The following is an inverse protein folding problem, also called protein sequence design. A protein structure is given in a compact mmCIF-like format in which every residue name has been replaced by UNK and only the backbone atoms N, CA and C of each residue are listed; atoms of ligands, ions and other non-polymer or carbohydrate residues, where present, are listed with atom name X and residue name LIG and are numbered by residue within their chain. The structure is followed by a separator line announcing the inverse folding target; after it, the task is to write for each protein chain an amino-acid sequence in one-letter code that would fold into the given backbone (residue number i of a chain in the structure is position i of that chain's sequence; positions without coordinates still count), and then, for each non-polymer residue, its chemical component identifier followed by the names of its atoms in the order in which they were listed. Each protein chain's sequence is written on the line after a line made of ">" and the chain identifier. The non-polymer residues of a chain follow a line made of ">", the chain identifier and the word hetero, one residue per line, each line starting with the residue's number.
data_IF_999712591570
#
_entry.id   IF_999712591570
#
_cell.length_a   1.000
_cell.length_b   1.000
_cell.length_c   1.000
_cell.angle_alpha   90.00
_cell.angle_beta   90.00
_cell.angle_gamma   90.00
#
_symmetry.space_group_name_H-M   'P 1'
#
loop_
_entity.id
_entity.type
_entity.pdbx_description
1 polymer ?
#
# COMPACT_ATOMS: atom_id res chain seq x y z
N UNK A 1 5.55 -9.76 6.59
CA UNK A 1 5.81 -10.43 5.24
C UNK A 1 7.64 -11.35 5.29
N UNK A 2 8.72 -11.88 4.53
CA UNK A 2 9.65 -12.41 4.58
C UNK A 2 10.34 -11.50 5.32
N UNK A 3 11.58 -11.87 6.35
CA UNK A 3 12.56 -11.02 6.99
C UNK A 3 13.19 -10.55 5.95
N UNK A 4 13.88 -8.97 6.21
CA UNK A 4 14.49 -8.64 5.23
C UNK A 4 14.26 -8.08 3.48
N UNK A 5 13.20 -8.50 3.27
CA UNK A 5 12.61 -8.59 2.17
C UNK A 5 12.09 -7.11 1.81
N UNK A 6 12.31 -6.48 0.94
CA UNK A 6 11.75 -5.28 -0.04
C UNK A 6 10.65 -4.58 1.28
N UNK A 7 9.62 -5.44 1.20
CA UNK A 7 8.15 -5.47 1.40
C UNK A 7 8.08 -5.42 2.95
N UNK A 8 9.04 -6.33 3.68
CA UNK A 8 9.15 -6.02 5.27
C UNK A 8 9.53 -4.75 5.47
N UNK A 9 10.89 -3.98 5.10
CA UNK A 9 11.64 -2.55 5.13
C UNK A 9 10.96 -2.17 4.53
N UNK A 10 10.50 -1.53 4.04
CA UNK A 10 9.21 -0.49 3.06
C UNK A 10 8.21 0.10 3.76
N UNK A 11 7.51 -1.83 4.28
CA UNK A 11 6.34 -1.42 4.49
C UNK A 11 6.28 -0.30 6.47
N UNK A 12 7.66 -0.93 7.14
CA UNK A 12 7.60 -0.40 8.24
C UNK A 12 7.66 0.96 8.14
N UNK A 13 9.07 1.45 7.34
CA UNK A 13 9.77 2.16 7.18
C UNK A 13 8.39 4.00 6.38
N UNK A 14 7.83 2.78 5.44
CA UNK A 14 6.68 3.84 4.72
C UNK A 14 5.60 3.84 5.74
N UNK A 15 5.15 3.25 6.97
CA UNK A 15 4.37 3.48 7.91
C UNK A 15 4.40 4.84 8.75
N UNK A 16 5.93 4.73 8.91
CA UNK A 16 6.37 6.26 9.94
C UNK A 16 6.13 7.42 8.69
N UNK A 17 6.76 7.12 7.95
CA UNK A 17 6.89 8.08 6.86
C UNK A 17 5.46 8.97 6.71
N UNK A 18 4.40 7.38 6.36
CA UNK A 18 2.99 8.68 5.84
C UNK A 18 2.69 9.09 7.43
N UNK A 19 2.27 8.41 8.35
CA UNK A 19 2.09 9.33 9.61
C UNK A 19 2.42 10.25 10.11
N UNK A 20 3.91 10.51 9.58
CA UNK A 20 4.46 11.80 9.97
C UNK A 20 3.61 13.03 9.03
N UNK A 21 3.68 12.53 7.51
CA UNK A 21 3.02 13.30 6.52
C UNK A 21 2.14 13.87 6.83
N UNK A 22 1.24 12.87 6.78
CA UNK A 22 -0.37 12.79 7.61
C UNK A 22 -0.35 13.81 8.67
N UNK A 23 0.41 13.80 9.46
CA UNK A 23 0.44 14.90 10.88
C UNK A 23 0.98 16.13 10.25
N UNK A 24 2.19 16.15 9.66
CA UNK A 24 2.57 17.69 9.26
C UNK A 24 1.30 18.35 8.11
N UNK A 25 0.49 17.72 7.10
CA UNK A 25 -0.03 18.00 6.56
C UNK A 25 -2.00 18.23 6.92
N UNK A 26 -2.03 17.47 8.26
CA UNK A 26 -3.04 17.98 8.75
C UNK A 26 -4.05 16.97 8.33
N UNK A 27 -4.15 16.01 7.56
CA UNK A 27 -5.04 14.43 7.09
C UNK A 27 -5.26 13.82 8.03
N UNK A 28 -6.77 13.85 8.17
CA UNK A 28 -7.30 13.05 9.26
C UNK A 28 -6.86 11.38 8.96
N UNK A 29 -6.77 10.70 9.98
CA UNK A 29 -6.33 9.30 10.04
C UNK A 29 -6.37 8.93 11.05
N UNK A 30 -6.92 7.47 11.12
CA UNK A 30 -7.03 6.77 12.47
C UNK A 30 -6.73 5.42 12.75
N UNK A 31 -5.53 5.53 13.84
CA UNK A 31 -5.08 4.09 14.43
C UNK A 31 -5.96 3.35 14.94
N UNK A 32 -6.49 2.66 14.23
CA UNK A 32 -7.72 2.06 14.68
C UNK A 32 -7.25 0.62 15.30
N UNK A 33 -5.98 0.26 15.45
CA UNK A 33 -5.79 -1.17 15.39
C UNK A 33 -5.99 -2.02 14.46
N UNK A 34 -5.67 -3.48 14.63
CA UNK A 34 -6.21 -4.77 13.92
C UNK A 34 -6.17 -6.02 14.91
N UNK A 35 -7.12 -6.92 15.28
CA UNK A 35 -7.09 -8.17 15.22
C UNK A 35 -7.03 -9.25 14.58
N UNK A 36 -5.58 -9.71 14.39
CA UNK A 36 -5.46 -10.99 13.30
C UNK A 36 -5.82 -12.20 13.90
N UNK A 37 -6.90 -13.11 13.75
CA UNK A 37 -7.51 -14.19 14.87
C UNK A 37 -7.31 -15.83 14.36
N UNK A 38 -7.16 -16.52 14.93
CA UNK A 38 -7.77 -18.07 15.03
C UNK A 38 -8.52 -18.45 15.31
N UNK A 39 -9.83 -19.01 14.43
CA UNK A 39 -10.65 -19.82 14.38
C UNK A 39 -11.02 -20.60 14.51
N UNK A 40 -9.92 -21.56 14.49
CA UNK A 40 -10.06 -23.26 14.40
C UNK A 40 -8.29 -23.47 14.95
N UNK A 41 -7.81 -24.66 15.52
CA UNK A 41 -6.81 -25.09 16.38
C UNK A 41 -5.96 -25.15 14.84
N UNK A 42 -6.00 -25.74 14.00
CA UNK A 42 -4.85 -25.48 13.13
C UNK A 42 -4.68 -24.38 12.15
N UNK A 43 -5.03 -23.14 12.80
CA UNK A 43 -4.62 -21.89 12.37
C UNK A 43 -3.37 -21.31 13.13
N UNK A 44 -3.60 -21.66 14.35
CA UNK A 44 -2.57 -21.11 15.84
C UNK A 44 -0.85 -21.58 15.60
N UNK A 45 -0.67 -22.38 14.83
CA UNK A 45 0.48 -22.46 13.98
C UNK A 45 0.95 -21.65 13.32
N UNK A 46 0.52 -20.94 12.59
CA UNK A 46 0.53 -20.41 11.46
C UNK A 46 0.02 -18.46 12.31
N UNK A 47 -0.69 -18.82 12.96
CA UNK A 47 -0.83 -17.34 13.55
C UNK A 47 1.05 -17.00 14.40
N UNK A 48 0.98 -17.79 15.22
CA UNK A 48 2.63 -17.70 16.41
C UNK A 48 3.68 -17.36 14.68
N UNK A 49 3.42 -18.25 14.07
CA UNK A 49 4.72 -18.05 13.01
C UNK A 49 4.32 -16.36 11.99
N UNK A 50 3.37 -16.00 12.18
CA UNK A 50 2.94 -14.32 11.51
C UNK A 50 3.64 -13.23 12.82
N UNK A 51 3.40 -14.06 14.29
CA UNK A 51 3.86 -12.84 15.17
C UNK A 51 5.00 -12.83 15.32
N UNK A 52 5.88 -14.17 15.35
CA UNK A 52 6.95 -14.23 14.87
C UNK A 52 8.00 -13.40 13.94
N UNK A 53 7.44 -13.18 12.65
CA UNK A 53 8.12 -12.58 12.01
C UNK A 53 7.62 -11.29 11.48
N UNK A 54 6.63 -11.01 12.44
CA UNK A 54 6.20 -9.37 12.80
C UNK A 54 7.13 -8.74 13.63
N UNK A 55 7.81 -9.38 14.69
CA UNK A 55 8.28 -9.14 15.56
C UNK A 55 10.04 -9.11 15.10
N UNK A 56 10.15 -9.91 14.25
CA UNK A 56 11.48 -9.85 13.13
C UNK A 56 11.37 -8.58 12.25
N UNK A 57 10.51 -8.24 11.44
CA UNK A 57 9.90 -7.33 11.33
C UNK A 57 10.01 -5.85 11.89
N UNK A 58 10.39 -5.67 12.83
CA UNK A 58 10.21 -4.30 13.84
C UNK A 58 8.69 -3.85 13.92
N UNK A 59 7.69 -5.17 14.07
CA UNK A 59 6.51 -4.32 14.35
C UNK A 59 5.92 -3.55 15.43
N UNK A 60 5.79 -2.55 16.21
CA UNK A 60 5.86 -2.19 17.21
C UNK A 60 4.78 -2.34 17.85
N UNK A 61 4.36 -3.01 19.55
CA UNK A 61 3.41 -2.96 19.83
C UNK A 61 2.45 -4.25 19.67
N UNK A 62 3.19 -5.43 19.17
CA UNK A 62 2.90 -6.49 19.20
C UNK A 62 2.00 -7.09 20.16
N UNK A 63 1.03 -7.95 20.41
CA UNK A 63 0.15 -8.84 21.40
C UNK A 63 -0.34 -10.15 21.04
N UNK A 64 0.01 -10.85 22.23
CA UNK A 64 -0.81 -12.89 21.92
C UNK A 64 -1.63 -12.38 22.61
N UNK A 65 -3.33 -13.01 21.86
CA UNK A 65 -4.63 -12.79 23.05
C UNK A 65 -5.02 -14.02 22.66
N UNK A 66 -4.96 -14.35 23.94
CA UNK A 66 -6.12 -15.50 24.41
C UNK A 66 -7.66 -14.83 23.73
N UNK A 67 -8.71 -16.03 24.08
CA UNK A 67 -10.46 -15.96 23.55
C UNK A 67 -10.63 -14.54 23.83
N UNK A 68 -10.20 -14.45 25.88
CA UNK A 68 -10.88 -13.43 26.38
C UNK A 68 -9.99 -12.40 25.57
N UNK A 69 -8.80 -11.79 25.75
CA UNK A 69 -7.99 -10.58 25.14
C UNK A 69 -8.41 -10.57 23.93
N UNK A 70 -8.84 -11.51 22.88
CA UNK A 70 -9.88 -10.76 21.52
C UNK A 70 -10.81 -10.51 21.89
N UNK A 71 -11.92 -11.12 22.94
CA UNK A 71 -13.63 -10.44 23.18
C UNK A 71 -13.28 -9.12 24.15
N UNK A 72 -12.29 -8.74 24.60
CA UNK A 72 -12.10 -7.41 25.32
C UNK A 72 -12.09 -6.51 24.67
N UNK A 73 -11.06 -6.37 23.03
CA UNK A 73 -10.76 -5.56 22.00
C UNK A 73 -12.32 -6.12 21.08
N UNK A 74 -12.49 -6.94 20.60
CA UNK A 74 -13.86 -7.19 19.36
C UNK A 74 -15.04 -8.15 19.99
N UNK A 75 -16.13 -7.48 20.93
CA UNK A 75 -16.59 -8.27 21.80
C UNK A 75 -17.77 -9.05 20.85
N UNK A 76 -17.72 -8.84 19.35
CA UNK A 76 -18.56 -9.51 18.27
C UNK A 76 -17.81 -11.09 17.83
N UNK A 77 -16.25 -10.85 18.46
CA UNK A 77 -15.27 -11.73 17.51
C UNK A 77 -15.25 -13.34 18.36
N UNK A 78 -15.33 -14.32 17.47
CA UNK A 78 -15.32 -15.06 18.46
C UNK A 78 -13.69 -16.11 17.85
N UNK A 79 -13.31 -16.40 18.45
CA UNK A 79 -11.35 -16.69 18.00
C UNK A 79 -10.80 -17.65 19.41
N UNK A 80 -9.87 -18.46 18.55
CA UNK A 80 -9.08 -19.17 19.50
C UNK A 80 -7.96 -18.26 20.48
N UNK A 81 -7.31 -17.62 19.29
CA UNK A 81 -6.49 -16.57 19.67
C UNK A 81 -6.33 -15.56 18.75
N UNK A 82 -5.48 -14.55 19.29
CA UNK A 82 -5.42 -13.61 18.50
C UNK A 82 -4.36 -12.70 18.52
N UNK A 83 -3.59 -12.04 17.53
CA UNK A 83 -2.50 -10.58 17.46
C UNK A 83 -3.19 -9.60 17.58
N UNK A 84 -2.65 -8.47 18.02
CA UNK A 84 -3.40 -7.37 18.10
C UNK A 84 -2.26 -6.50 17.92
N UNK A 85 -2.34 -5.68 16.49
CA UNK A 85 -1.56 -4.77 15.90
C UNK A 85 -1.60 -3.24 16.13
N UNK A 86 -1.67 -2.78 17.04
CA UNK A 86 -2.66 -1.53 17.48
C UNK A 86 -1.65 -0.06 16.57
N UNK A 87 -0.70 -0.71 16.40
CA UNK A 87 -0.37 0.24 14.99
C UNK A 87 -0.62 0.52 13.66
N UNK A 88 -1.81 -0.35 13.41
CA UNK A 88 -2.81 -0.46 11.87
C UNK A 88 -3.86 0.74 12.17
N UNK A 89 -3.95 1.30 10.69
CA UNK A 89 -4.62 2.36 10.83
C UNK A 89 -5.53 2.38 9.43
N UNK A 90 -6.33 3.50 9.41
CA UNK A 90 -7.31 3.58 8.09
C UNK A 90 -7.14 5.31 7.85
N UNK A 91 -6.82 5.78 6.55
CA UNK A 91 -7.12 7.00 5.88
C UNK A 91 -7.32 6.87 4.57
N UNK A 92 -7.85 8.77 4.04
CA UNK A 92 -8.70 8.37 2.86
C UNK A 92 -7.00 8.20 1.74
N UNK A 93 -7.16 7.74 1.31
CA UNK A 93 -5.55 7.98 0.26
C UNK A 93 -5.80 8.76 -0.70
N UNK A 94 -6.48 8.79 -1.62
CA UNK A 94 -7.34 10.15 -2.41
C UNK A 94 -6.69 11.35 -1.70
N UNK A 95 -7.03 11.65 -0.56
CA UNK A 95 -6.85 12.75 -0.04
C UNK A 95 -4.82 12.86 0.18
N UNK A 96 -4.19 11.75 0.66
CA UNK A 96 -2.69 11.51 0.23
C UNK A 96 -2.03 11.91 -1.08
N UNK A 97 -2.96 11.28 -2.02
CA UNK A 97 -2.58 11.57 -3.74
C UNK A 97 -2.53 12.63 -3.91
N UNK A 98 -3.77 13.53 -3.60
CA UNK A 98 -3.90 15.08 -4.00
C UNK A 98 -2.98 15.71 -2.92
N UNK A 99 -2.63 15.48 -2.03
CA UNK A 99 -1.87 17.02 -0.93
C UNK A 99 -0.68 15.82 -1.34
N UNK A 100 -0.01 15.29 -2.12
CA UNK A 100 1.15 14.51 -2.83
C UNK A 100 1.11 15.80 -4.11
N UNK A 101 0.30 15.82 -4.69
CA UNK A 101 0.18 16.62 -6.16
C UNK A 101 -0.04 17.83 -5.92
N UNK A 102 -0.51 18.57 -4.76
CA UNK A 102 -0.13 19.79 -4.27
C UNK A 102 1.62 20.01 -3.82
N UNK A 103 2.53 19.00 -2.97
CA UNK A 103 3.55 19.36 -3.10
C UNK A 103 4.58 18.81 -4.44
N UNK A 104 4.31 18.46 -5.44
CA UNK A 104 4.90 18.46 -6.56
C UNK A 104 4.95 19.97 -6.95
N UNK A 105 3.62 20.20 -7.24
CA UNK A 105 3.63 21.39 -7.81
C UNK A 105 4.09 22.58 -7.30
N UNK A 106 4.43 22.78 -5.93
CA UNK A 106 4.65 23.52 -4.86
C UNK A 106 6.69 23.83 -5.34
N UNK A 107 6.92 22.41 -5.54
CA UNK A 107 8.15 22.29 -5.56
C UNK A 107 8.53 22.65 -7.22
N UNK A 108 7.94 23.24 -7.87
CA UNK A 108 7.80 24.04 -9.60
C UNK A 108 7.69 22.46 -10.51
N UNK A 109 7.08 21.48 -9.92
CA UNK A 109 6.83 20.24 -11.19
C UNK A 109 5.69 20.21 -11.74
N UNK A 110 4.72 19.99 -12.43
CA UNK A 110 3.38 20.05 -13.21
C UNK A 110 3.13 18.28 -13.09
N UNK A 111 1.53 18.40 -13.00
CA UNK A 111 0.69 17.08 -12.45
C UNK A 111 -0.06 17.23 -13.59
N UNK A 112 -0.33 16.59 -14.56
CA UNK A 112 -1.58 16.42 -15.80
C UNK A 112 -1.91 14.92 -15.57
N UNK A 113 -3.15 15.46 -15.53
CA UNK A 113 -4.18 14.08 -15.81
C UNK A 113 -4.84 14.33 -17.34
N UNK A 114 -5.90 13.06 -17.61
CA UNK A 114 -6.05 12.96 -19.00
C UNK A 114 -5.04 13.31 -19.77
N UNK A 115 -4.04 12.55 -19.28
CA UNK A 115 -2.93 12.41 -20.23
C UNK A 115 -2.32 10.67 -20.42
N UNK A 116 -3.08 10.22 -21.12
CA UNK A 116 -2.68 8.59 -21.05
C UNK A 116 -1.75 8.51 -22.02
N UNK A 117 -0.23 8.04 -21.18
CA UNK A 117 0.79 7.48 -22.17
C UNK A 117 0.76 6.42 -23.03
N UNK A 118 0.74 6.49 -24.56
CA UNK A 118 0.46 6.22 -25.36
C UNK A 118 1.66 5.19 -26.49
N UNK A 119 3.04 5.63 -25.87
CA UNK A 119 4.25 5.28 -26.28
C UNK A 119 5.22 5.45 -25.39
N UNK A 120 6.18 5.30 -25.21
CA UNK A 120 7.35 5.50 -24.75
C UNK A 120 8.73 4.91 -25.78
N UNK A 121 9.50 6.32 -26.05
CA UNK A 121 11.13 5.62 -26.85
C UNK A 121 12.44 5.98 -25.94
N UNK A 122 13.10 5.26 -25.63
CA UNK A 122 14.30 5.57 -24.80
C UNK A 122 15.36 5.70 -25.98
N UNK A 123 16.22 6.72 -26.09
CA UNK A 123 16.90 7.14 -26.68
C UNK A 123 18.14 6.76 -25.98
N UNK A 124 19.39 6.52 -25.84
CA UNK A 124 20.48 6.67 -25.07
C UNK A 124 20.93 7.93 -24.50
N UNK A 125 19.91 9.19 -25.33
CA UNK A 125 20.23 10.54 -24.26
C UNK A 125 18.76 10.89 -23.48
N UNK A 126 18.27 10.51 -23.89
CA UNK A 126 16.55 10.74 -23.74
C UNK A 126 15.72 9.95 -23.61
N UNK A 127 14.65 9.96 -22.93
CA UNK A 127 13.11 9.73 -23.11
C UNK A 127 12.39 10.07 -23.83
N UNK A 128 11.22 9.91 -24.89
CA UNK A 128 10.52 10.61 -25.37
C UNK A 128 9.11 10.10 -24.96
N UNK A 129 7.90 10.23 -24.41
CA UNK A 129 7.17 10.03 -24.13
C UNK A 129 5.91 10.54 -24.05
N UNK A 130 4.99 9.66 -25.28
CA UNK A 130 3.45 10.44 -26.29
C UNK A 130 2.33 10.39 -25.67
N UNK A 131 1.70 11.34 -25.52
CA UNK A 131 0.70 11.80 -24.55
C UNK A 131 -0.60 11.73 -25.51
N UNK A 132 -1.30 10.49 -26.33
CA UNK A 132 -2.29 10.75 -27.35
C UNK A 132 -1.67 10.78 -28.72
N UNK A 133 -2.41 11.39 -29.78
CA UNK A 133 -1.98 11.56 -30.68
C UNK A 133 -1.04 12.37 -31.19
N UNK A 134 -1.31 13.79 -30.52
CA UNK A 134 -0.59 15.04 -31.29
C UNK A 134 -0.02 15.77 -30.01
N UNK A 135 0.62 14.92 -28.68
CA UNK A 135 1.46 15.28 -28.21
C UNK A 135 2.96 14.57 -27.18
N UNK A 136 3.64 15.20 -27.31
CA UNK A 136 4.92 14.41 -26.68
C UNK A 136 5.83 15.47 -25.21
N UNK A 137 6.56 14.37 -24.57
CA UNK A 137 7.60 15.11 -23.87
C UNK A 137 8.58 14.72 -23.93
N UNK A 138 9.77 14.90 -23.60
CA UNK A 138 11.25 14.35 -23.53
C UNK A 138 11.33 15.01 -22.61
N UNK A 139 12.46 13.94 -21.68
CA UNK A 139 12.68 14.19 -20.22
C UNK A 139 14.30 13.30 -20.88
N UNK A 140 14.83 13.31 -19.36
CA UNK A 140 16.28 12.43 -19.47
C UNK A 140 16.44 10.96 -18.74
N UNK A 141 15.27 11.43 -17.75
CA UNK A 141 14.87 10.15 -16.85
C UNK A 141 13.13 9.99 -16.83
N UNK A 142 13.05 8.65 -17.26
CA UNK A 142 11.60 8.04 -16.79
C UNK A 142 11.26 7.49 -15.59
N UNK A 143 10.92 7.39 -14.82
CA UNK A 143 10.22 6.90 -13.88
C UNK A 143 8.86 5.82 -14.06
N UNK A 144 8.85 4.57 -13.89
CA UNK A 144 7.62 3.99 -14.76
C UNK A 144 6.86 3.82 -13.04
N UNK A 145 5.35 4.39 -12.82
CA UNK A 145 4.77 3.95 -11.66
C UNK A 145 3.57 3.42 -12.14
N UNK A 146 2.90 3.19 -13.86
CA UNK A 146 1.91 2.51 -13.63
C UNK A 146 1.39 1.44 -13.68
N UNK A 147 1.65 1.10 -12.19
CA UNK A 147 0.33 0.35 -11.37
C UNK A 147 0.71 -1.42 -12.12
N UNK A 148 -0.63 -1.47 -12.44
CA UNK A 148 -0.98 -2.88 -13.13
C UNK A 148 -0.63 -2.89 -14.64
N UNK A 149 -0.02 -1.64 -15.25
CA UNK A 149 0.54 -1.42 -16.36
C UNK A 149 1.91 -1.39 -16.70
N UNK A 150 2.65 -1.73 -15.54
CA UNK A 150 4.08 -1.54 -15.34
C UNK A 150 4.78 -2.42 -16.39
N UNK A 151 4.22 -3.24 -16.43
CA UNK A 151 5.27 -3.72 -17.14
C UNK A 151 5.28 -3.97 -18.61
N UNK A 152 3.94 -3.60 -19.01
CA UNK A 152 3.51 -3.34 -20.44
C UNK A 152 4.19 -1.68 -20.80
N UNK A 153 4.29 -0.70 -20.02
CA UNK A 153 5.47 0.62 -20.14
C UNK A 153 6.47 0.38 -20.15
N UNK A 154 7.52 -0.77 -19.56
CA UNK A 154 8.26 -1.29 -19.13
C UNK A 154 9.18 -1.53 -20.58
N UNK A 155 8.14 -1.99 -21.24
CA UNK A 155 8.58 -3.25 -22.47
C UNK A 155 8.35 -2.17 -23.59
N UNK A 156 7.38 -1.32 -23.55
CA UNK A 156 7.54 -0.39 -24.79
C UNK A 156 8.68 0.94 -24.52
N UNK A 157 9.09 0.58 -23.40
CA UNK A 157 10.72 2.22 -23.29
C UNK A 157 11.68 0.85 -23.53
N UNK A 158 11.46 -0.15 -23.93
CA UNK A 158 12.71 -0.86 -24.94
C UNK A 158 13.20 -1.74 -23.68
N UNK A 159 12.76 -2.27 -22.50
CA UNK A 159 13.15 -2.47 -20.94
C UNK A 159 13.51 -4.13 -21.49
N UNK A 160 14.17 -5.04 -21.01
CA UNK A 160 14.26 -6.32 -21.17
C UNK A 160 13.20 -7.33 -19.97
N UNK A 161 11.89 -7.13 -19.47
CA UNK A 161 11.10 -7.55 -18.46
C UNK A 161 10.71 -8.86 -18.59
N UNK A 162 11.19 -10.11 -17.87
CA UNK A 162 10.86 -11.19 -17.66
C UNK A 162 10.01 -11.19 -16.72
N UNK A 163 9.32 -10.48 -16.00
CA UNK A 163 8.47 -10.11 -14.96
C UNK A 163 7.25 -10.19 -15.87
N UNK A 164 5.98 -10.73 -15.51
CA UNK A 164 4.34 -10.24 -16.06
C UNK A 164 3.72 -9.52 -15.06
N UNK A 165 3.03 -8.59 -14.91
CA UNK A 165 1.94 -8.29 -13.86
C UNK A 165 0.60 -8.90 -14.35
N UNK A 166 -0.03 -9.62 -13.42
CA UNK A 166 -1.08 -10.46 -13.46
C UNK A 166 -2.36 -9.99 -12.31
N UNK A 167 -3.14 -9.38 -12.89
CA UNK A 167 -4.02 -7.97 -12.22
C UNK A 167 -5.14 -9.45 -11.50
N UNK A 168 -5.83 -9.21 -10.06
CA UNK A 168 -6.63 -9.57 -9.82
C UNK A 168 -7.84 -8.76 -9.14
N UNK A 169 -9.11 -9.50 -9.29
CA UNK A 169 -9.76 -8.40 -8.75
C UNK A 169 -9.89 -8.53 -7.16
N UNK A 170 -9.98 -7.56 -6.62
CA UNK A 170 -11.04 -7.92 -5.49
C UNK A 170 -12.35 -7.46 -5.41
N UNK A 171 -13.31 -8.07 -4.54
CA UNK A 171 -14.48 -7.24 -3.74
C UNK A 171 -14.50 -7.01 -2.86
N UNK A 172 -15.43 -6.00 -2.71
CA UNK A 172 -15.96 -4.90 -1.23
C UNK A 172 -17.48 -5.20 -1.27
N UNK A 173 -17.84 -5.56 -0.23
CA UNK A 173 -19.26 -5.36 0.08
C UNK A 173 -19.53 -3.90 1.32
N UNK A 174 -20.33 -3.53 1.54
CA UNK A 174 -20.66 -2.46 2.79
C UNK A 174 -21.77 -3.17 3.31
N UNK A 175 -21.78 -3.26 4.43
CA UNK A 175 -22.33 -3.45 5.89
C UNK A 175 -23.81 -2.36 5.55
N UNK A 176 -25.23 -2.66 5.89
CA UNK A 176 -26.47 -2.18 6.36
C UNK A 176 -26.25 -1.46 7.31
N UNK A 177 -26.02 0.01 7.09
CA UNK A 177 -26.65 0.94 8.15
C UNK A 177 -26.97 0.41 9.59
N UNK A 178 -28.15 -0.69 9.58
CA UNK A 178 -28.27 -0.99 11.00
C UNK A 178 -27.22 -2.25 11.64
N UNK A 179 -26.41 -2.62 10.28
CA UNK A 179 -25.22 -3.63 10.60
C UNK A 179 -23.89 -3.55 11.09
N UNK A 180 -23.84 -2.38 11.14
CA UNK A 180 -22.60 -1.59 11.57
C UNK A 180 -22.92 -1.47 13.11
N UNK A 181 -22.04 -2.72 13.74
CA UNK A 181 -22.24 -2.76 15.38
C UNK A 181 -22.30 -1.34 15.89
#
# INVERSE_FOLDING_TARGET
>A
YRPGSLKARLCVRGREQLLRYLGDRGIPHSLTGKVIVATRSSQIERLEELLRRARMNGVPGLEWLDARGVRAIEPEVRALHGIHVPGTGVVDYAAVCRSYAVDIELAGGTVRTAAPVTAVSATGESVEVRLGPDESIRARYLVNCAGLYADLVAREAGANVEEQIVPFRGEYHLLKRERRG
#
